data_IF_574723246933
#
_entry.id   IF_574723246933
#
_cell.length_a   1.000
_cell.length_b   1.000
_cell.length_c   1.000
_cell.angle_alpha   90.00
_cell.angle_beta   90.00
_cell.angle_gamma   90.00
#
_symmetry.space_group_name_H-M   'P 1'
#
loop_
_entity.id
_entity.type
_entity.pdbx_description
1 polymer ?
#
# COMPACT_ATOMS: atom_id res chain seq x y z
N UNK A 1 18.33 -14.93 -0.41
CA UNK A 1 19.07 -15.80 0.69
C UNK A 1 20.39 -15.95 -0.17
N UNK A 2 21.83 -16.27 0.87
CA UNK A 2 23.33 -16.28 0.68
C UNK A 2 23.07 -17.91 0.24
N UNK A 3 23.73 -18.73 -0.98
CA UNK A 3 23.54 -19.74 -1.29
C UNK A 3 24.06 -20.96 -0.21
N UNK A 4 23.89 -22.02 -0.10
CA UNK A 4 24.40 -22.71 1.74
C UNK A 4 25.88 -22.99 1.27
N UNK A 5 26.41 -22.57 2.46
CA UNK A 5 27.75 -22.48 2.36
C UNK A 5 28.17 -24.19 1.88
N UNK A 6 29.24 -24.50 1.53
CA UNK A 6 29.83 -25.55 1.45
C UNK A 6 29.91 -26.65 2.84
N UNK A 7 29.66 -27.50 3.00
CA UNK A 7 30.22 -28.66 4.50
C UNK A 7 31.52 -28.33 4.16
N UNK A 8 31.82 -28.40 5.83
CA UNK A 8 33.31 -28.26 6.12
C UNK A 8 33.92 -29.73 5.96
N UNK A 9 33.43 -30.86 6.25
CA UNK A 9 34.23 -32.24 6.37
C UNK A 9 34.27 -33.11 8.38
N UNK A 10 33.87 -31.18 9.06
CA UNK A 10 34.14 -31.70 10.38
C UNK A 10 33.20 -32.32 10.61
N UNK A 11 33.41 -32.99 12.02
CA UNK A 11 32.23 -33.72 13.07
C UNK A 11 31.97 -32.57 13.89
N UNK A 12 32.06 -31.46 14.14
CA UNK A 12 31.53 -30.43 15.04
C UNK A 12 31.65 -29.27 13.77
N UNK A 13 30.63 -28.11 14.80
CA UNK A 13 30.41 -26.85 14.01
C UNK A 13 29.18 -26.69 13.18
N UNK A 14 29.41 -25.34 12.87
CA UNK A 14 27.79 -24.83 11.65
C UNK A 14 27.97 -25.58 10.68
N UNK A 15 29.11 -25.69 9.78
CA UNK A 15 28.70 -26.39 8.45
C UNK A 15 29.40 -28.08 8.49
N UNK A 16 29.46 -28.72 9.31
CA UNK A 16 29.79 -30.00 9.54
C UNK A 16 29.12 -31.08 8.74
N UNK A 17 29.73 -32.14 8.78
CA UNK A 17 29.49 -33.45 7.94
C UNK A 17 29.60 -33.05 6.14
N UNK A 18 29.54 -34.33 5.70
CA UNK A 18 30.36 -35.18 4.54
C UNK A 18 30.47 -33.89 3.55
N UNK A 19 31.14 -33.12 2.82
CA UNK A 19 31.53 -32.76 1.39
C UNK A 19 30.49 -32.59 0.82
N UNK A 20 29.73 -32.17 0.13
CA UNK A 20 28.95 -33.40 -0.93
C UNK A 20 27.64 -31.85 -1.58
N UNK A 21 28.16 -32.48 -2.87
CA UNK A 21 27.84 -31.70 -3.81
C UNK A 21 26.15 -31.48 -3.94
N UNK A 22 25.58 -30.40 -3.64
CA UNK A 22 23.88 -30.56 -3.33
C UNK A 22 23.24 -30.13 -4.65
N UNK A 23 22.53 -30.92 -5.56
CA UNK A 23 21.74 -30.71 -6.61
C UNK A 23 20.70 -29.77 -5.87
N UNK A 24 20.18 -29.21 -6.98
CA UNK A 24 18.59 -28.22 -6.97
C UNK A 24 17.52 -29.19 -7.78
N UNK A 25 17.01 -29.24 -6.79
CA UNK A 25 15.85 -30.31 -7.30
C UNK A 25 14.64 -29.76 -7.57
N UNK A 26 13.93 -30.06 -8.98
CA UNK A 26 12.48 -29.48 -8.61
C UNK A 26 11.72 -29.45 -7.80
N UNK A 27 10.95 -27.82 -7.82
CA UNK A 27 9.74 -28.63 -5.85
C UNK A 27 8.53 -29.33 -6.36
N UNK A 28 8.28 -30.52 -5.46
CA UNK A 28 7.25 -31.26 -5.48
C UNK A 28 6.35 -30.64 -5.81
N UNK A 29 5.23 -31.28 -6.60
CA UNK A 29 4.00 -30.53 -6.66
C UNK A 29 3.06 -30.58 -5.33
N UNK A 30 3.72 -31.29 -4.45
CA UNK A 30 2.75 -31.42 -2.98
C UNK A 30 2.85 -29.89 -2.15
N UNK A 31 4.13 -29.47 -2.25
CA UNK A 31 4.42 -28.20 -1.97
C UNK A 31 3.61 -26.70 -2.20
N UNK A 32 3.21 -27.32 -3.88
CA UNK A 32 2.23 -26.05 -3.92
C UNK A 32 0.63 -26.18 -2.86
N UNK A 33 0.55 -26.99 -2.51
CA UNK A 33 -0.52 -26.67 -1.26
C UNK A 33 -1.21 -25.66 -0.72
N UNK A 34 -2.34 -24.84 -0.76
CA UNK A 34 -2.40 -23.59 0.07
C UNK A 34 -2.12 -22.38 -0.63
N UNK A 35 -1.18 -22.35 -1.81
CA UNK A 35 -1.19 -21.42 -2.85
C UNK A 35 -2.72 -20.80 -3.55
N UNK A 36 -2.76 -19.64 -3.38
CA UNK A 36 -3.96 -19.28 -3.87
C UNK A 36 -3.84 -18.98 -5.72
N UNK A 37 -5.08 -19.54 -6.34
CA UNK A 37 -4.58 -18.90 -7.89
C UNK A 37 -5.40 -18.18 -7.66
N UNK A 38 -5.35 -17.18 -9.33
CA UNK A 38 -6.43 -15.98 -9.82
C UNK A 38 -7.42 -16.21 -9.74
N UNK A 39 -8.31 -17.38 -9.85
CA UNK A 39 -9.82 -18.14 -9.71
C UNK A 39 -10.24 -18.21 -8.22
N UNK A 40 -9.46 -18.52 -7.40
CA UNK A 40 -9.37 -18.70 -5.95
C UNK A 40 -9.90 -17.28 -4.85
N UNK A 41 -8.90 -16.16 -5.65
CA UNK A 41 -8.83 -15.24 -4.92
C UNK A 41 -10.03 -14.58 -5.63
N UNK A 42 -10.65 -14.40 -7.01
CA UNK A 42 -11.83 -13.64 -6.85
C UNK A 42 -12.84 -14.46 -6.51
N UNK A 43 -13.42 -15.50 -6.86
CA UNK A 43 -14.29 -16.27 -5.45
C UNK A 43 -14.57 -15.92 -4.55
N UNK A 44 -13.30 -16.09 -3.63
CA UNK A 44 -13.25 -15.00 -2.02
C UNK A 44 -13.94 -13.96 -2.34
N UNK A 45 -13.00 -12.94 -3.16
CA UNK A 45 -14.06 -11.65 -3.18
C UNK A 45 -15.09 -11.19 -2.92
N UNK A 46 -15.84 -12.29 -4.08
CA UNK A 46 -17.30 -12.12 -4.46
C UNK A 46 -17.97 -12.48 -3.17
N UNK A 47 -17.49 -13.61 -2.71
CA UNK A 47 -18.55 -14.37 -1.00
C UNK A 47 -18.15 -13.14 -0.22
N UNK A 48 -17.22 -12.82 -0.13
CA UNK A 48 -17.09 -11.66 1.13
C UNK A 48 -18.13 -10.34 1.00
N UNK A 49 -17.92 -10.23 -0.29
CA UNK A 49 -19.65 -8.87 -0.43
C UNK A 49 -20.31 -9.14 -0.54
N UNK A 50 -20.81 -10.62 -0.56
CA UNK A 50 -22.22 -10.96 -0.05
C UNK A 50 -22.34 -11.10 0.73
N UNK A 51 -21.49 -11.86 1.99
CA UNK A 51 -21.75 -12.44 2.98
C UNK A 51 -21.64 -11.49 3.92
N UNK A 52 -20.48 -10.45 3.52
CA UNK A 52 -20.07 -9.50 4.31
C UNK A 52 -19.35 -10.17 5.47
N UNK A 53 -18.93 -9.33 6.83
CA UNK A 53 -18.71 -9.26 7.87
C UNK A 53 -19.05 -9.97 9.03
N UNK A 54 -18.22 -10.80 9.86
CA UNK A 54 -18.60 -11.72 11.56
C UNK A 54 -19.03 -10.95 12.29
N UNK A 55 -19.76 -10.83 13.22
CA UNK A 55 -19.96 -9.95 14.40
C UNK A 55 -18.42 -9.54 15.03
N UNK A 56 -17.48 -10.65 15.13
CA UNK A 56 -16.35 -10.42 16.38
C UNK A 56 -15.52 -9.91 14.74
N UNK A 57 -15.70 -10.24 13.69
CA UNK A 57 -14.61 -9.28 12.90
C UNK A 57 -14.87 -7.54 12.48
N UNK A 58 -16.32 -7.12 13.06
CA UNK A 58 -16.55 -5.83 13.37
C UNK A 58 -16.19 -5.26 14.51
N UNK A 59 -16.60 -6.12 15.32
CA UNK A 59 -15.92 -5.73 16.65
C UNK A 59 -14.52 -5.64 16.79
N UNK A 60 -13.79 -6.17 15.66
CA UNK A 60 -11.91 -5.79 15.69
C UNK A 60 -11.92 -4.43 14.63
N UNK A 61 -12.60 -4.63 13.46
CA UNK A 61 -12.63 -3.21 12.84
C UNK A 61 -13.06 -2.16 13.83
N UNK A 62 -13.77 -2.06 14.34
CA UNK A 62 -13.94 -0.48 15.04
C UNK A 62 -12.70 -0.31 16.63
N UNK A 63 -12.26 -1.64 17.16
CA UNK A 63 -11.00 -1.49 17.89
C UNK A 63 -9.84 -0.75 17.13
N UNK A 64 -9.61 -1.28 15.82
CA UNK A 64 -8.41 -0.62 15.19
C UNK A 64 -9.29 0.69 14.19
N UNK A 65 -10.41 0.97 14.17
CA UNK A 65 -10.08 2.70 14.39
C UNK A 65 -9.85 3.52 15.50
N UNK A 66 -10.74 3.09 16.53
CA UNK A 66 -9.71 3.54 17.84
C UNK A 66 -8.31 3.57 17.97
N UNK A 67 -7.42 2.94 17.24
CA UNK A 67 -6.46 2.29 17.55
C UNK A 67 -6.07 1.48 18.63
N UNK A 68 -6.46 1.16 18.90
CA UNK A 68 -6.68 0.00 20.37
C UNK A 68 -5.99 -1.69 19.81
N UNK A 69 -4.85 -1.62 19.10
CA UNK A 69 -4.35 -2.68 18.44
C UNK A 69 -4.11 -3.93 19.40
N UNK A 70 -3.65 -3.61 20.56
CA UNK A 70 -3.40 -4.75 21.56
C UNK A 70 -4.67 -4.99 22.32
N UNK A 71 -5.89 -4.23 22.43
CA UNK A 71 -7.12 -4.89 22.69
C UNK A 71 -7.39 -5.74 21.41
N UNK A 72 -7.60 -5.49 20.32
CA UNK A 72 -8.39 -6.15 19.05
C UNK A 72 -7.21 -7.53 19.19
N UNK A 73 -5.76 -7.27 18.99
CA UNK A 73 -5.14 -8.85 19.48
C UNK A 73 -5.42 -9.80 20.50
N UNK A 74 -5.95 -9.39 21.59
CA UNK A 74 -6.69 -10.18 22.51
C UNK A 74 -7.64 -10.34 22.19
N UNK A 75 -8.58 -9.92 21.73
CA UNK A 75 -9.90 -10.07 20.94
C UNK A 75 -10.01 -11.20 20.08
N UNK A 76 -9.19 -10.96 18.93
CA UNK A 76 -8.88 -11.89 18.18
C UNK A 76 -8.34 -13.25 18.22
N UNK A 77 -6.82 -13.32 19.67
CA UNK A 77 -6.85 -14.77 19.80
C UNK A 77 -8.04 -15.17 20.85
N UNK A 78 -8.94 -13.98 21.56
CA UNK A 78 -9.63 -15.25 22.13
C UNK A 78 -10.64 -16.16 21.68
N UNK A 79 -10.89 -15.46 20.12
CA UNK A 79 -11.89 -15.94 18.94
C UNK A 79 -11.17 -17.04 18.13
N UNK A 80 -10.01 -17.07 18.14
CA UNK A 80 -8.85 -17.66 17.28
C UNK A 80 -7.85 -18.68 17.76
N UNK A 81 -7.96 -18.74 18.81
CA UNK A 81 -6.92 -19.53 19.48
C UNK A 81 -5.39 -19.09 19.63
N UNK A 82 -5.05 -19.14 18.34
CA UNK A 82 -3.52 -18.95 18.22
C UNK A 82 -3.30 -17.67 18.20
N UNK A 83 -1.56 -17.00 18.71
CA UNK A 83 -1.38 -15.98 17.95
C UNK A 83 -1.23 -15.48 16.59
N UNK A 84 -0.58 -16.76 15.94
CA UNK A 84 -0.38 -16.70 14.40
C UNK A 84 -1.58 -16.33 13.77
N UNK A 85 -2.59 -16.56 13.89
CA UNK A 85 -3.91 -16.83 13.50
C UNK A 85 -4.39 -15.29 13.83
N UNK A 86 -4.37 -14.66 14.98
CA UNK A 86 -4.89 -13.47 15.82
C UNK A 86 -3.99 -12.58 14.77
N UNK A 87 -2.72 -12.64 14.86
CA UNK A 87 -1.97 -11.50 14.03
C UNK A 87 -2.40 -11.77 12.47
N UNK A 88 -2.59 -12.40 11.51
CA UNK A 88 -3.25 -12.63 10.49
C UNK A 88 -4.61 -12.24 10.36
N UNK A 89 -5.12 -12.01 11.34
CA UNK A 89 -6.53 -11.98 11.00
C UNK A 89 -6.57 -10.05 11.27
N UNK A 90 -6.13 -9.76 12.72
CA UNK A 90 -5.80 -8.22 12.81
C UNK A 90 -4.52 -7.47 11.25
N UNK A 91 -4.06 -8.04 10.57
CA UNK A 91 -3.69 -7.60 9.23
C UNK A 91 -4.41 -7.64 8.10
N UNK A 92 -5.49 -8.45 7.90
CA UNK A 92 -6.61 -8.23 7.27
C UNK A 92 -7.52 -7.71 7.20
N UNK A 93 -7.91 -7.01 8.48
CA UNK A 93 -8.92 -6.03 9.22
C UNK A 93 -7.98 -4.67 8.86
N UNK A 94 -6.84 -4.56 9.02
CA UNK A 94 -6.59 -3.40 8.78
C UNK A 94 -6.65 -2.91 7.33
N UNK A 95 -6.01 -4.56 6.86
CA UNK A 95 -6.06 -4.06 4.80
C UNK A 95 -7.58 -3.84 4.15
N UNK A 96 -8.39 -4.05 5.25
CA UNK A 96 -9.83 -3.84 4.84
C UNK A 96 -9.94 -2.27 5.43
N UNK A 97 -9.47 -1.57 6.21
CA UNK A 97 -9.49 -0.25 6.91
C UNK A 97 -9.00 0.83 5.61
N UNK A 98 -7.73 0.26 4.90
CA UNK A 98 -7.06 1.03 4.39
C UNK A 98 -7.63 0.87 2.67
N UNK A 99 -8.69 -0.06 2.24
CA UNK A 99 -9.41 -0.23 1.17
C UNK A 99 -10.47 0.83 1.25
N UNK A 100 -10.76 0.68 2.59
CA UNK A 100 -12.67 1.71 2.64
C UNK A 100 -11.74 3.34 2.61
N UNK A 101 -10.49 3.57 3.45
CA UNK A 101 -9.73 4.56 3.47
C UNK A 101 -9.45 4.84 2.19
N UNK A 102 -9.02 4.67 1.09
CA UNK A 102 -8.81 4.66 -0.21
C UNK A 102 -9.47 5.15 -0.95
N UNK A 103 -11.03 4.24 -0.98
CA UNK A 103 -12.02 4.51 -1.66
C UNK A 103 -13.19 5.93 -1.51
N UNK A 104 -13.11 5.92 -0.34
CA UNK A 104 -13.18 7.48 0.46
C UNK A 104 -12.26 8.46 -0.25
N UNK A 105 -11.11 8.49 -0.04
CA UNK A 105 -10.42 9.43 -0.79
C UNK A 105 -10.14 9.80 -1.87
N UNK A 106 -10.38 8.29 -3.25
CA UNK A 106 -10.54 8.76 -4.43
C UNK A 106 -11.48 9.53 -4.55
N UNK A 107 -13.07 9.47 -4.15
CA UNK A 107 -13.91 10.49 -4.08
C UNK A 107 -13.91 11.85 -3.83
N UNK A 108 -13.07 11.98 -2.72
CA UNK A 108 -12.59 13.25 -2.67
C UNK A 108 -11.80 13.97 -3.55
N UNK A 109 -11.03 13.34 -4.07
CA UNK A 109 -10.50 13.71 -4.96
C UNK A 109 -10.98 14.04 -6.68
N UNK A 110 -11.39 13.24 -6.88
CA UNK A 110 -12.75 13.50 -8.44
C UNK A 110 -13.44 14.33 -8.08
N UNK A 111 -14.00 14.55 -6.97
CA UNK A 111 -14.69 15.77 -7.15
C UNK A 111 -14.18 17.28 -6.91
N UNK A 112 -13.31 16.93 -6.17
CA UNK A 112 -12.00 18.34 -6.28
C UNK A 112 -11.46 18.58 -7.58
N UNK A 113 -11.05 17.79 -8.18
CA UNK A 113 -10.26 17.86 -9.49
C UNK A 113 -11.15 18.04 -10.79
N UNK A 114 -12.51 17.70 -10.59
CA UNK A 114 -13.65 17.95 -11.58
C UNK A 114 -14.19 19.48 -11.17
N UNK A 115 -14.29 20.17 -9.98
CA UNK A 115 -14.41 21.35 -9.72
C UNK A 115 -13.39 22.33 -9.70
N UNK A 116 -12.66 22.30 -9.42
CA UNK A 116 -11.32 23.34 -10.49
C UNK A 116 -10.73 22.79 -11.01
N UNK A 117 -11.25 21.64 -12.36
CA UNK A 117 -11.07 21.71 -13.82
C UNK A 117 -12.07 22.72 -14.31
N UNK A 118 -13.25 22.44 -13.58
CA UNK A 118 -14.54 23.68 -14.40
C UNK A 118 -14.32 25.11 -13.95
N UNK A 119 -13.64 25.34 -12.74
CA UNK A 119 -13.14 26.51 -12.64
C UNK A 119 -12.40 27.16 -13.02
N UNK A 120 -11.26 26.34 -13.21
CA UNK A 120 -10.02 26.88 -14.49
C UNK A 120 -10.32 26.99 -15.48
N UNK A 121 -11.36 26.05 -16.15
CA UNK A 121 -12.01 26.50 -18.01
C UNK A 121 -12.60 27.81 -17.70
N UNK A 122 -13.20 28.40 -16.23
CA UNK A 122 -14.09 29.51 -16.47
C UNK A 122 -13.46 30.45 -16.49
N UNK A 123 -12.09 30.03 -15.67
CA UNK A 123 -11.31 31.43 -15.43
C UNK A 123 -10.37 32.37 -16.93
N UNK A 124 -9.59 31.09 -17.57
CA UNK A 124 -8.99 31.44 -18.83
C UNK A 124 -10.30 31.48 -19.68
N UNK A 125 -11.68 31.77 -19.90
CA UNK A 125 -11.99 32.14 -21.15
C UNK A 125 -12.44 33.60 -20.29
N UNK A 126 -12.22 33.90 -19.36
CA UNK A 126 -12.54 35.29 -18.76
C UNK A 126 -10.99 36.23 -18.95
N UNK A 127 -9.67 35.97 -19.30
CA UNK A 127 -8.48 36.69 -19.47
C UNK A 127 -7.93 36.76 -20.74
N UNK A 128 -9.09 36.37 -22.15
CA UNK A 128 -8.79 36.73 -23.35
C UNK A 128 -8.88 38.28 -23.61
N UNK A 129 -9.40 38.79 -23.15
CA UNK A 129 -9.69 40.76 -22.88
C UNK A 129 -8.62 41.19 -22.24
N UNK A 130 -7.68 40.54 -21.26
CA UNK A 130 -6.87 40.97 -19.99
C UNK A 130 -5.56 41.10 -20.23
N UNK A 131 -5.28 40.35 -21.62
CA UNK A 131 -3.81 40.61 -22.05
C UNK A 131 -3.42 41.39 -23.12
N UNK A 132 -4.27 42.18 -23.61
CA UNK A 132 -3.81 42.82 -24.48
C UNK A 132 -3.30 44.59 -23.82
N UNK A 133 -3.57 44.57 -22.75
CA UNK A 133 -3.53 45.83 -21.96
C UNK A 133 -2.08 46.29 -20.97
N UNK A 134 -1.68 44.94 -21.43
CA UNK A 134 0.21 44.83 -20.40
C UNK A 134 1.33 44.61 -21.40
N UNK A 135 0.99 44.35 -22.81
CA UNK A 135 2.09 44.44 -23.51
C UNK A 135 2.25 45.90 -23.80
N UNK A 136 1.89 46.87 -23.45
CA UNK A 136 2.53 47.97 -24.36
C UNK A 136 2.95 48.90 -23.04
N UNK A 137 3.08 48.67 -22.31
CA UNK A 137 3.86 49.20 -20.64
C UNK A 137 5.32 48.57 -20.64
N UNK A 138 6.34 47.55 -21.32
CA UNK A 138 6.98 47.27 -20.82
C UNK A 138 8.35 47.32 -22.25
N UNK A 139 8.32 48.17 -23.23
CA UNK A 139 9.11 49.11 -23.82
C UNK A 139 10.08 49.97 -23.22
N UNK A 140 9.85 50.92 -22.14
CA UNK A 140 10.54 51.93 -21.68
C UNK A 140 11.36 51.91 -20.48
N UNK A 141 11.92 50.62 -20.47
CA UNK A 141 13.03 50.59 -19.02
C UNK A 141 14.38 49.99 -19.71
N UNK A 142 15.51 50.88 -19.98
CA UNK A 142 17.07 50.54 -20.57
C UNK A 142 17.53 50.28 -19.37
N UNK A 143 18.17 49.26 -19.37
CA UNK A 143 19.30 48.85 -18.62
C UNK A 143 20.70 49.84 -18.25
N UNK A 144 20.89 50.42 -16.85
CA UNK A 144 22.27 50.73 -16.76
C UNK A 144 23.09 49.48 -15.69
N UNK A 145 24.22 49.24 -16.27
CA UNK A 145 25.07 48.57 -15.64
C UNK A 145 25.56 48.95 -14.57
N UNK A 146 26.67 48.27 -13.80
CA UNK A 146 28.15 48.60 -12.84
C UNK A 146 27.52 48.84 -11.70
N UNK A 147 28.09 48.64 -10.54
CA UNK A 147 29.06 47.70 -10.04
C UNK A 147 29.22 46.87 -8.97
N UNK A 148 29.87 46.48 -8.28
CA UNK A 148 30.34 44.94 -7.80
C UNK A 148 30.88 45.26 -6.05
N UNK A 149 30.77 44.37 -5.54
CA UNK A 149 31.45 44.19 -4.15
C UNK A 149 30.54 44.71 -3.00
N UNK A 150 30.10 43.86 -1.43
CA UNK A 150 30.42 43.10 -0.79
C UNK A 150 29.89 42.13 -0.47
#
# INVERSE_FOLDING_TARGET
MAPPQPKSGLFVGINKGHVVTKRELPPRPCHRKGKSTKRVSMVRGLIREVAGFAPYEKRITELLKVGKDKRALKLAKRKLGTHKRAKKKREEMAGVLRKMRFVNVELYCDKTKILLGRLVRTLTKRNREHFKFMELAARDYVPVSDFPYM
#
